data_IF_497536575190
#
_entry.id   IF_497536575190
#
_cell.length_a   1.000
_cell.length_b   1.000
_cell.length_c   1.000
_cell.angle_alpha   90.00
_cell.angle_beta   90.00
_cell.angle_gamma   90.00
#
_symmetry.space_group_name_H-M   'P 1'
#
loop_
_entity.id
_entity.type
_entity.pdbx_description
1 polymer ?
#
# COMPACT_ATOMS: atom_id res chain seq x y z
N UNK A 1 -24.53 18.28 -67.75
CA UNK A 1 -23.67 19.18 -67.24
C UNK A 1 -22.93 18.53 -66.66
N UNK A 2 -21.62 18.84 -66.86
CA UNK A 2 -20.18 18.87 -66.61
C UNK A 2 -19.92 17.91 -65.51
N UNK A 3 -18.86 17.43 -66.29
CA UNK A 3 -17.49 16.45 -66.27
C UNK A 3 -16.57 17.36 -65.23
N UNK A 4 -15.81 17.02 -64.62
CA UNK A 4 -14.48 17.31 -63.84
C UNK A 4 -13.81 16.14 -63.54
N UNK A 5 -12.43 15.44 -64.13
CA UNK A 5 -11.65 15.15 -64.11
C UNK A 5 -10.49 15.62 -63.28
N UNK A 6 -9.70 14.34 -62.45
CA UNK A 6 -8.66 14.13 -62.45
C UNK A 6 -7.32 15.24 -61.84
N UNK A 7 -6.30 15.50 -60.97
CA UNK A 7 -5.20 15.84 -61.37
C UNK A 7 -4.03 14.74 -59.66
N UNK A 8 -3.55 14.09 -60.41
CA UNK A 8 -2.41 13.65 -59.47
C UNK A 8 -1.43 14.82 -59.80
N UNK A 9 -0.37 14.67 -58.71
CA UNK A 9 0.95 15.26 -59.17
C UNK A 9 2.30 15.21 -57.95
N UNK A 10 2.85 14.83 -58.37
CA UNK A 10 3.99 14.34 -57.94
C UNK A 10 5.36 15.47 -57.38
N UNK A 11 6.16 15.12 -56.47
CA UNK A 11 7.47 15.64 -56.57
C UNK A 11 7.66 16.49 -57.36
N UNK A 12 8.90 17.34 -56.72
CA UNK A 12 10.38 16.94 -57.30
C UNK A 12 11.61 17.48 -55.57
N UNK A 13 12.48 16.39 -55.62
CA UNK A 13 13.38 16.73 -55.03
C UNK A 13 14.04 18.24 -55.24
N UNK A 14 14.65 18.37 -53.98
CA UNK A 14 16.04 19.55 -54.51
C UNK A 14 17.19 20.12 -53.11
N UNK A 15 18.07 19.17 -52.85
CA UNK A 15 19.66 19.59 -52.29
C UNK A 15 19.56 20.34 -50.84
N UNK A 16 20.64 19.76 -49.83
CA UNK A 16 21.81 19.70 -49.67
C UNK A 16 22.20 21.29 -48.77
N UNK A 17 23.13 20.89 -48.21
CA UNK A 17 24.22 21.86 -47.49
C UNK A 17 23.10 23.14 -45.80
N UNK A 18 23.87 22.95 -45.16
CA UNK A 18 25.45 23.08 -44.62
C UNK A 18 25.15 22.91 -42.67
N UNK A 19 26.20 22.28 -42.32
CA UNK A 19 26.73 22.15 -40.78
C UNK A 19 27.55 23.07 -40.71
N UNK A 20 26.79 23.78 -39.65
CA UNK A 20 27.75 25.12 -38.18
C UNK A 20 28.85 24.11 -37.52
N UNK A 21 29.99 24.87 -36.65
CA UNK A 21 31.45 23.67 -36.52
C UNK A 21 31.20 23.20 -35.19
N UNK A 22 31.84 22.63 -34.81
CA UNK A 22 32.23 21.67 -33.51
C UNK A 22 32.84 23.20 -32.67
N UNK A 23 32.22 23.10 -31.66
CA UNK A 23 32.83 24.06 -30.51
C UNK A 23 33.27 23.05 -29.47
N UNK A 24 34.88 22.46 -29.18
CA UNK A 24 35.45 21.93 -28.37
C UNK A 24 35.40 22.86 -26.71
N UNK A 25 35.03 22.50 -25.65
CA UNK A 25 35.59 22.82 -24.34
C UNK A 25 36.57 22.61 -23.86
N UNK A 26 37.31 23.98 -23.25
CA UNK A 26 38.65 23.55 -22.53
C UNK A 26 38.78 22.62 -21.44
N UNK A 27 40.16 21.85 -21.92
CA UNK A 27 40.69 21.34 -20.49
C UNK A 27 41.10 22.48 -19.79
N UNK A 28 40.57 22.43 -18.40
CA UNK A 28 41.28 22.54 -17.10
C UNK A 28 41.65 22.00 -16.22
N UNK A 29 42.74 21.30 -16.28
CA UNK A 29 43.44 20.33 -14.78
C UNK A 29 43.09 21.18 -13.53
N UNK A 30 42.54 20.65 -12.47
CA UNK A 30 42.74 21.19 -11.70
C UNK A 30 43.13 19.60 -10.48
N UNK A 31 44.09 19.56 -9.55
CA UNK A 31 44.82 18.49 -8.62
C UNK A 31 44.03 18.56 -7.81
N UNK A 32 43.96 17.60 -6.92
CA UNK A 32 44.31 17.16 -5.79
C UNK A 32 43.24 18.13 -4.33
N UNK A 33 42.54 17.43 -4.23
CA UNK A 33 42.47 16.76 -2.55
C UNK A 33 41.68 16.02 -1.79
N UNK A 34 42.38 14.57 -1.37
CA UNK A 34 40.96 13.96 -0.70
C UNK A 34 41.12 14.44 0.60
N UNK A 35 40.00 14.06 1.05
CA UNK A 35 39.60 14.68 2.74
C UNK A 35 38.68 13.19 3.28
N UNK A 36 39.59 12.91 4.25
CA UNK A 36 38.91 11.59 4.37
C UNK A 36 37.29 11.70 4.85
N UNK A 37 36.47 10.61 4.80
CA UNK A 37 35.23 10.51 5.45
C UNK A 37 35.54 9.53 6.67
N UNK A 38 35.31 10.70 8.03
CA UNK A 38 35.27 10.01 9.37
C UNK A 38 34.14 9.05 9.26
N UNK A 39 34.71 7.79 9.78
CA UNK A 39 33.91 6.31 10.11
C UNK A 39 33.80 7.10 11.67
N UNK A 40 32.14 6.50 12.37
CA UNK A 40 32.24 6.78 13.18
C UNK A 40 31.80 5.41 13.74
N UNK A 41 31.98 4.44 14.34
CA UNK A 41 31.96 3.39 14.88
C UNK A 41 30.68 2.80 15.39
N UNK A 42 29.90 2.15 14.58
CA UNK A 42 28.68 1.02 15.60
C UNK A 42 29.73 -0.09 16.32
N UNK A 43 29.71 0.29 18.09
CA UNK A 43 30.70 -1.10 18.66
C UNK A 43 30.15 -2.19 18.78
N UNK A 44 30.39 -3.16 18.25
CA UNK A 44 30.25 -5.00 18.54
C UNK A 44 30.60 -4.64 20.22
N UNK A 45 29.89 -5.23 20.95
CA UNK A 45 30.10 -5.55 22.19
C UNK A 45 29.92 -7.27 22.11
N UNK A 46 31.00 -8.12 22.66
CA UNK A 46 31.66 -9.19 22.57
C UNK A 46 31.49 -9.30 24.06
N UNK A 47 30.98 -10.20 25.09
CA UNK A 47 30.85 -11.12 25.99
C UNK A 47 31.66 -10.57 27.06
N UNK A 48 30.69 -10.93 28.32
CA UNK A 48 30.84 -11.52 29.28
C UNK A 48 29.66 -12.61 29.82
N UNK A 49 29.53 -13.90 30.12
CA UNK A 49 30.70 -14.73 30.92
C UNK A 49 30.30 -14.35 32.03
N UNK A 50 28.97 -15.53 32.60
CA UNK A 50 28.54 -15.79 34.31
C UNK A 50 27.29 -16.58 34.27
N UNK A 51 27.54 -17.76 35.24
CA UNK A 51 27.01 -18.67 35.45
C UNK A 51 25.78 -18.81 35.63
N UNK A 52 25.23 -20.75 35.12
CA UNK A 52 24.11 -21.49 35.25
C UNK A 52 23.88 -22.45 36.29
N UNK A 53 22.86 -22.01 37.27
CA UNK A 53 22.80 -23.20 37.91
C UNK A 53 21.87 -24.44 37.61
N UNK A 54 22.45 -25.82 37.87
CA UNK A 54 22.26 -26.97 37.77
C UNK A 54 21.38 -27.39 38.18
N UNK A 55 19.77 -27.87 37.82
CA UNK A 55 19.27 -28.47 38.43
C UNK A 55 18.94 -29.30 37.31
N UNK A 56 17.91 -30.86 38.28
CA UNK A 56 18.10 -32.22 37.52
C UNK A 56 16.69 -32.01 37.47
N UNK A 57 16.10 -32.36 36.76
CA UNK A 57 14.93 -33.72 36.29
C UNK A 57 14.90 -34.37 35.31
N UNK A 58 15.31 -36.19 35.59
CA UNK A 58 15.12 -36.90 34.91
C UNK A 58 13.26 -37.29 34.93
N UNK A 59 13.28 -37.03 33.33
CA UNK A 59 11.70 -37.90 33.05
C UNK A 59 11.63 -38.94 31.83
N UNK A 60 11.08 -40.09 32.19
CA UNK A 60 11.47 -41.23 31.21
C UNK A 60 10.55 -40.72 29.76
N UNK A 61 11.38 -41.72 29.28
CA UNK A 61 10.45 -41.79 27.66
C UNK A 61 9.36 -43.05 27.76
N UNK A 62 8.10 -42.90 26.98
CA UNK A 62 7.56 -44.23 26.16
C UNK A 62 8.06 -44.05 24.83
N UNK A 63 7.87 -45.39 24.21
CA UNK A 63 8.38 -46.37 22.84
C UNK A 63 6.64 -46.16 22.30
N UNK A 64 6.25 -46.08 20.76
CA UNK A 64 5.70 -46.70 19.69
C UNK A 64 4.43 -46.06 20.03
N UNK A 65 4.21 -46.12 18.32
CA UNK A 65 4.05 -46.74 17.51
C UNK A 65 3.79 -46.30 16.38
N UNK A 66 3.92 -46.87 15.39
CA UNK A 66 4.06 -46.36 13.86
C UNK A 66 3.24 -47.40 13.03
N UNK A 67 1.78 -47.03 12.52
CA UNK A 67 0.98 -47.49 12.17
C UNK A 67 0.95 -47.10 10.37
N UNK A 68 1.06 -48.01 9.72
CA UNK A 68 0.91 -48.43 8.43
C UNK A 68 -0.84 -47.67 8.07
N UNK A 69 -0.81 -47.38 7.06
CA UNK A 69 -2.16 -46.77 6.65
C UNK A 69 -2.02 -47.33 4.78
N UNK A 70 -1.94 -48.53 4.60
CA UNK A 70 -2.28 -49.14 3.34
C UNK A 70 -3.21 -48.46 2.19
N UNK A 71 -3.35 -48.08 1.23
CA UNK A 71 -4.51 -47.89 -0.03
C UNK A 71 -4.99 -49.15 -0.57
N UNK A 72 -6.52 -49.14 -0.64
CA UNK A 72 -7.06 -50.18 -1.00
C UNK A 72 -7.86 -49.24 -2.19
N UNK A 73 -7.33 -50.06 -3.47
CA UNK A 73 -8.02 -49.68 -4.83
C UNK A 73 -9.55 -50.52 -4.69
N UNK A 74 -10.61 -49.19 -5.23
CA UNK A 74 -11.77 -49.90 -5.94
C UNK A 74 -12.11 -49.39 -7.12
N UNK A 75 -12.45 -50.37 -8.04
CA UNK A 75 -13.08 -50.04 -9.96
C UNK A 75 -14.08 -49.23 -9.70
N UNK A 76 -14.44 -48.99 -10.54
CA UNK A 76 -15.38 -48.62 -10.97
C UNK A 76 -16.97 -50.04 -11.39
N UNK A 77 -18.40 -49.30 -11.29
CA UNK A 77 -18.89 -49.73 -11.94
C UNK A 77 -19.72 -48.90 -12.38
N UNK A 78 -20.20 -48.75 -13.68
CA UNK A 78 -21.96 -47.99 -14.57
C UNK A 78 -22.97 -48.99 -14.34
N UNK A 79 -23.88 -47.92 -13.89
CA UNK A 79 -25.45 -48.50 -14.29
C UNK A 79 -26.72 -47.10 -14.29
N UNK A 80 -26.96 -46.62 -15.90
CA UNK A 80 -27.73 -46.34 -16.06
C UNK A 80 -29.33 -47.11 -16.04
N UNK A 81 -30.01 -46.48 -15.17
CA UNK A 81 -31.52 -46.50 -15.39
C UNK A 81 -32.64 -44.85 -15.25
N UNK A 82 -33.15 -44.79 -16.60
CA UNK A 82 -33.88 -43.94 -16.82
C UNK A 82 -35.25 -43.41 -15.99
N UNK A 83 -36.15 -42.45 -16.27
CA UNK A 83 -37.06 -42.12 -16.61
C UNK A 83 -38.59 -41.79 -15.49
N UNK A 84 -38.98 -40.59 -15.86
CA UNK A 84 -40.48 -40.18 -15.14
C UNK A 84 -40.42 -39.97 -13.72
N UNK A 85 -41.44 -38.50 -13.63
CA UNK A 85 -42.61 -37.97 -14.57
C UNK A 85 -43.19 -37.36 -13.52
N UNK A 86 -44.23 -36.35 -13.75
CA UNK A 86 -44.52 -35.36 -13.27
C UNK A 86 -45.85 -35.75 -12.21
N UNK A 87 -46.04 -34.94 -11.22
CA UNK A 87 -47.32 -34.82 -10.03
C UNK A 87 -47.17 -34.01 -8.89
N UNK A 88 -48.30 -32.78 -9.51
CA UNK A 88 -48.33 -32.07 -9.14
C UNK A 88 -49.75 -32.52 -7.81
N UNK A 89 -49.47 -31.62 -6.38
CA UNK A 89 -50.73 -32.29 -5.41
C UNK A 89 -50.37 -31.35 -4.48
N UNK A 90 -51.00 -30.38 -3.53
CA UNK A 90 -51.68 -29.93 -2.49
C UNK A 90 -51.01 -30.01 -1.08
N UNK A 91 -50.74 -28.81 -0.52
CA UNK A 91 -51.22 -28.25 0.48
C UNK A 91 -51.34 -29.27 1.64
N UNK A 92 -50.55 -28.79 2.76
CA UNK A 92 -51.15 -29.15 3.82
C UNK A 92 -50.22 -27.95 4.92
N UNK A 93 -51.32 -27.65 5.40
CA UNK A 93 -51.01 -26.83 6.95
C UNK A 93 -50.03 -27.11 8.08
N UNK A 94 -48.95 -26.61 8.70
CA UNK A 94 -48.59 -26.98 10.00
C UNK A 94 -47.97 -25.89 10.90
N UNK A 95 -48.48 -24.82 11.00
CA UNK A 95 -48.24 -23.96 12.14
C UNK A 95 -47.35 -24.87 13.14
N UNK A 96 -45.91 -24.04 13.78
CA UNK A 96 -45.30 -24.77 14.46
C UNK A 96 -45.31 -23.15 15.06
N UNK A 97 -45.59 -22.62 16.18
CA UNK A 97 -45.23 -21.50 17.25
C UNK A 97 -44.69 -22.23 18.06
N UNK A 98 -43.29 -22.03 18.18
CA UNK A 98 -42.74 -22.17 19.66
C UNK A 98 -41.37 -21.49 19.79
N UNK A 99 -41.51 -20.21 20.34
CA UNK A 99 -41.57 -18.85 21.77
C UNK A 99 -39.89 -19.43 22.00
N UNK A 100 -39.33 -18.34 22.18
CA UNK A 100 -38.06 -17.89 23.47
C UNK A 100 -36.82 -18.74 23.64
N UNK A 101 -35.96 -18.53 24.18
CA UNK A 101 -35.30 -17.51 25.25
C UNK A 101 -33.87 -16.35 24.41
N UNK A 102 -34.11 -15.38 24.38
CA UNK A 102 -33.26 -14.33 24.04
C UNK A 102 -32.30 -14.66 25.94
N UNK A 103 -30.82 -14.75 26.11
CA UNK A 103 -30.61 -14.69 26.97
C UNK A 103 -29.24 -13.01 26.78
N UNK A 104 -30.46 -12.03 27.63
CA UNK A 104 -29.76 -10.79 28.20
C UNK A 104 -29.25 -10.52 29.26
N UNK A 105 -28.08 -10.41 29.00
CA UNK A 105 -26.63 -10.27 29.89
C UNK A 105 -26.62 -8.78 30.34
N UNK A 106 -27.52 -8.32 31.27
CA UNK A 106 -27.27 -6.96 32.23
C UNK A 106 -26.49 -7.24 32.54
N UNK A 107 -25.05 -6.34 32.56
CA UNK A 107 -24.39 -5.77 34.13
C UNK A 107 -24.02 -4.29 33.74
N UNK A 108 -25.02 -3.90 34.96
CA UNK A 108 -25.15 -2.72 35.67
C UNK A 108 -24.17 -2.91 36.63
N UNK A 109 -24.04 -1.82 36.95
CA UNK A 109 -23.17 -0.91 38.03
C UNK A 109 -21.70 -1.02 38.68
N UNK A 110 -20.74 0.31 38.74
CA UNK A 110 -21.11 1.38 39.17
C UNK A 110 -19.91 2.50 39.01
N UNK A 111 -20.54 3.75 38.43
CA UNK A 111 -19.42 5.14 38.18
C UNK A 111 -18.86 5.47 39.79
N UNK A 112 -17.19 4.99 39.74
CA UNK A 112 -16.13 6.15 40.36
C UNK A 112 -15.93 7.71 39.99
N UNK A 113 -16.57 8.06 40.58
CA UNK A 113 -16.11 9.73 40.58
C UNK A 113 -14.90 9.95 41.98
N UNK A 114 -14.05 10.30 41.14
CA UNK A 114 -13.05 11.11 41.93
C UNK A 114 -12.77 12.15 41.60
N UNK A 115 -13.31 13.36 41.34
CA UNK A 115 -12.62 14.51 41.54
C UNK A 115 -11.67 14.92 42.13
N UNK A 116 -10.42 15.83 41.57
CA UNK A 116 -9.59 16.00 42.51
C UNK A 116 -8.77 17.22 41.90
N UNK A 117 -8.87 18.43 42.24
CA UNK A 117 -8.67 19.45 41.71
C UNK A 117 -6.89 19.78 41.24
N UNK A 118 -6.66 20.75 40.39
CA UNK A 118 -5.40 21.26 39.88
C UNK A 118 -5.28 22.13 40.77
N UNK A 119 -3.94 22.49 41.27
CA UNK A 119 -3.64 24.31 41.48
C UNK A 119 -2.46 24.42 40.60
N UNK A 120 -2.60 25.85 39.74
CA UNK A 120 -2.19 26.71 39.07
C UNK A 120 -0.79 26.42 39.07
N UNK A 121 -0.05 26.65 37.81
CA UNK A 121 1.32 27.25 37.89
C UNK A 121 1.25 28.06 36.77
N UNK A 122 1.55 29.43 36.68
CA UNK A 122 1.70 30.03 35.82
C UNK A 122 3.37 30.68 35.30
N UNK A 123 3.63 30.21 34.49
CA UNK A 123 4.72 29.98 33.71
C UNK A 123 5.10 30.45 32.33
N UNK A 124 5.17 32.15 32.12
CA UNK A 124 5.19 33.16 30.70
C UNK A 124 6.50 32.56 30.05
N UNK A 125 6.29 32.29 29.06
CA UNK A 125 7.43 32.70 27.96
C UNK A 125 6.84 32.44 26.81
N UNK A 126 6.97 33.71 26.04
CA UNK A 126 6.97 34.56 24.75
C UNK A 126 8.35 34.21 24.13
N UNK A 127 7.58 32.93 22.94
CA UNK A 127 8.86 32.91 22.13
C UNK A 127 8.14 32.88 20.85
N UNK A 128 7.74 33.70 19.66
CA UNK A 128 7.55 34.44 18.99
C UNK A 128 8.10 33.45 18.26
N UNK A 129 8.19 32.21 17.18
CA UNK A 129 8.81 31.42 16.29
C UNK A 129 8.48 32.40 14.92
N UNK A 130 9.24 33.24 14.39
CA UNK A 130 9.06 33.67 13.20
C UNK A 130 9.39 32.45 11.89
N UNK A 131 8.14 32.10 11.52
CA UNK A 131 8.22 30.99 9.98
C UNK A 131 8.46 31.57 8.72
N UNK A 132 10.10 31.53 9.08
CA UNK A 132 10.58 32.77 7.87
C UNK A 132 10.36 31.68 6.25
N UNK A 133 9.08 32.08 5.62
CA UNK A 133 8.77 31.60 4.50
C UNK A 133 9.46 31.72 3.35
N UNK A 134 10.58 30.72 3.23
CA UNK A 134 11.26 30.61 1.95
C UNK A 134 10.87 29.76 1.41
N UNK A 135 10.24 30.63 0.17
CA UNK A 135 10.13 30.85 -1.33
C UNK A 135 10.21 30.00 -2.30
N UNK A 136 9.53 28.68 -2.36
CA UNK A 136 10.08 27.91 -3.12
C UNK A 136 8.98 27.87 -4.67
N UNK A 137 9.44 28.53 -5.45
CA UNK A 137 8.54 28.53 -6.64
C UNK A 137 8.77 27.00 -7.15
N UNK A 138 8.20 26.22 -7.84
CA UNK A 138 8.37 24.64 -8.86
C UNK A 138 6.95 23.49 -8.39
N UNK A 139 6.57 23.49 -9.29
CA UNK A 139 5.40 22.56 -9.59
C UNK A 139 4.39 23.06 -8.66
N UNK A 140 3.02 22.65 -9.29
CA UNK A 140 1.84 23.06 -8.89
C UNK A 140 0.95 21.81 -8.14
N UNK A 141 1.85 21.58 -6.48
CA UNK A 141 1.07 20.92 -5.65
C UNK A 141 -0.17 20.96 -5.67
N UNK A 142 -1.40 20.59 -5.38
CA UNK A 142 -2.52 20.67 -4.76
C UNK A 142 -2.59 21.42 -2.93
N UNK A 143 -2.55 22.66 -3.02
CA UNK A 143 -2.88 23.40 -1.46
C UNK A 143 -3.36 22.51 -0.50
N UNK A 144 -3.04 22.25 0.57
CA UNK A 144 -3.95 21.13 1.74
C UNK A 144 -5.19 21.65 1.92
N UNK A 145 -5.70 23.01 1.24
CA UNK A 145 -6.94 22.82 1.59
C UNK A 145 -7.58 22.72 0.35
N UNK A 146 -7.39 22.48 -1.04
CA UNK A 146 -7.93 22.34 -2.32
C UNK A 146 -7.94 20.39 -1.93
N UNK A 147 -6.78 19.76 -1.23
CA UNK A 147 -6.90 18.12 -1.08
C UNK A 147 -7.71 17.66 0.09
N UNK A 148 -7.97 18.43 0.61
CA UNK A 148 -9.32 18.87 1.79
C UNK A 148 -11.02 18.86 1.69
N UNK A 149 -10.58 19.95 0.43
CA UNK A 149 -12.09 20.43 -0.21
C UNK A 149 -12.00 18.73 -1.01
N UNK A 150 -11.51 18.58 -2.02
CA UNK A 150 -11.53 17.05 -2.42
C UNK A 150 -12.08 16.05 -1.60
N UNK A 151 -11.15 15.32 -0.44
CA UNK A 151 -10.77 14.21 -0.15
C UNK A 151 -11.02 14.81 1.48
N UNK A 152 -12.41 14.99 2.41
CA UNK A 152 -12.29 15.53 3.30
C UNK A 152 -11.90 14.08 4.57
N UNK A 153 -11.71 13.56 4.02
CA UNK A 153 -11.59 12.25 5.29
C UNK A 153 -9.65 12.11 5.42
N UNK A 154 -8.89 13.05 4.71
CA UNK A 154 -7.55 13.03 4.69
C UNK A 154 -6.93 13.32 5.72
N UNK A 155 -6.06 12.72 6.42
CA UNK A 155 -5.57 13.32 7.55
C UNK A 155 -4.50 14.02 6.56
N UNK A 156 -4.16 15.41 6.32
CA UNK A 156 -3.31 15.97 5.92
C UNK A 156 -1.90 15.79 6.34
N UNK A 157 -1.59 16.38 7.86
CA UNK A 157 -0.27 15.95 7.89
C UNK A 157 0.52 14.83 7.93
N UNK A 158 -0.05 13.95 8.26
CA UNK A 158 0.28 12.59 8.05
C UNK A 158 0.43 12.54 6.87
N UNK A 159 -0.33 12.44 5.44
CA UNK A 159 -0.24 12.30 4.39
C UNK A 159 1.21 13.09 3.61
N UNK A 160 1.07 14.16 4.00
CA UNK A 160 2.23 14.96 3.97
C UNK A 160 3.86 14.75 4.62
N UNK A 161 3.81 13.90 6.08
CA UNK A 161 4.88 13.14 6.52
C UNK A 161 5.16 11.44 5.68
N UNK A 162 4.20 11.08 5.17
CA UNK A 162 4.68 9.65 4.84
C UNK A 162 4.82 10.05 3.13
N UNK A 163 4.46 10.93 2.45
CA UNK A 163 4.84 11.34 1.21
C UNK A 163 6.43 11.64 1.50
N UNK A 164 6.73 12.91 2.35
CA UNK A 164 7.89 13.05 2.75
C UNK A 164 9.16 11.84 3.15
N UNK A 165 8.35 11.22 3.67
CA UNK A 165 9.43 9.51 4.10
C UNK A 165 9.94 9.01 2.81
N UNK A 166 8.38 8.39 1.95
CA UNK A 166 8.70 7.93 0.89
C UNK A 166 9.50 8.66 -0.51
N UNK A 167 9.70 9.97 -0.53
CA UNK A 167 10.64 10.72 -1.46
C UNK A 167 11.72 10.60 -0.39
N UNK A 168 12.35 10.15 0.34
CA UNK A 168 13.16 9.93 1.05
C UNK A 168 14.13 9.01 0.74
N UNK A 169 13.60 8.32 0.62
CA UNK A 169 13.96 6.98 -0.05
C UNK A 169 14.79 7.04 -0.91
N UNK A 170 16.03 6.36 -0.83
CA UNK A 170 16.89 6.12 -2.29
C UNK A 170 16.95 4.96 -3.22
N UNK A 171 17.11 4.85 -4.27
CA UNK A 171 17.17 3.81 -5.49
C UNK A 171 17.93 2.44 -5.11
N UNK A 172 19.11 2.92 -4.04
CA UNK A 172 19.86 1.57 -3.53
C UNK A 172 19.48 1.06 -2.61
N UNK A 173 18.52 1.85 -1.55
CA UNK A 173 17.11 1.12 -0.84
C UNK A 173 16.54 0.95 -0.96
N UNK A 174 15.91 0.94 -2.09
CA UNK A 174 15.05 0.05 -2.77
C UNK A 174 15.35 -0.71 -3.79
N UNK A 175 16.16 -1.05 -4.27
CA UNK A 175 16.94 -2.37 -4.93
C UNK A 175 17.43 -3.38 -3.80
N UNK A 176 17.15 -3.71 -2.91
CA UNK A 176 17.69 -4.30 -2.49
C UNK A 176 16.96 -5.77 -2.21
N UNK A 177 16.99 -7.09 -1.17
CA UNK A 177 16.25 -7.92 -0.69
C UNK A 177 14.28 -7.51 -0.79
N UNK A 178 13.31 -7.77 -1.56
CA UNK A 178 12.12 -7.57 -1.12
C UNK A 178 11.54 -7.61 0.20
N UNK A 179 12.00 -8.10 0.93
CA UNK A 179 11.39 -8.33 2.51
C UNK A 179 12.19 -6.91 2.97
N UNK A 180 12.95 -6.43 2.91
CA UNK A 180 13.68 -5.60 3.35
C UNK A 180 12.68 -4.47 3.01
N UNK A 181 12.50 -4.35 1.57
CA UNK A 181 12.50 -3.37 0.84
C UNK A 181 11.02 -2.92 1.33
N UNK A 182 10.19 -4.08 1.33
CA UNK A 182 8.96 -3.77 1.69
C UNK A 182 8.50 -3.12 2.95
N UNK A 183 9.76 -3.95 3.91
CA UNK A 183 9.81 -2.99 5.61
C UNK A 183 10.09 -1.69 5.56
N UNK A 184 11.03 -1.17 4.57
CA UNK A 184 10.77 0.56 4.00
C UNK A 184 10.01 0.99 3.72
N UNK A 185 8.68 0.29 2.36
CA UNK A 185 7.83 0.90 2.17
C UNK A 185 6.70 1.02 3.62
N UNK A 186 6.68 -0.21 4.42
CA UNK A 186 5.96 -0.33 5.37
C UNK A 186 6.05 1.36 6.25
N UNK A 187 7.59 1.30 6.29
CA UNK A 187 7.30 2.60 7.48
C UNK A 187 7.50 3.96 6.39
N UNK A 188 7.59 3.63 5.58
CA UNK A 188 7.54 5.17 4.54
C UNK A 188 5.90 5.44 4.64
N UNK A 189 5.08 4.73 4.35
CA UNK A 189 3.15 4.47 4.32
C UNK A 189 3.00 4.66 5.88
N UNK A 190 3.91 4.98 7.41
CA UNK A 190 3.72 4.98 8.45
C UNK A 190 2.64 3.78 8.99
N UNK A 191 3.08 2.60 7.86
CA UNK A 191 2.58 1.42 9.41
C UNK A 191 3.52 0.57 9.76
N UNK A 192 3.30 -0.37 10.34
CA UNK A 192 4.20 -1.55 11.43
C UNK A 192 3.86 -2.58 10.27
N UNK A 193 4.96 -3.37 10.79
CA UNK A 193 4.98 -5.13 9.78
C UNK A 193 4.77 -5.46 11.03
N UNK A 194 3.08 -5.95 10.63
CA UNK A 194 2.23 -7.26 11.82
C UNK A 194 2.09 -8.18 10.90
N UNK A 195 3.13 -9.51 10.50
CA UNK A 195 2.93 -10.51 10.05
C UNK A 195 1.69 -11.79 10.89
N UNK A 196 1.99 -11.74 12.40
CA UNK A 196 1.57 -12.60 12.81
C UNK A 196 0.51 -12.56 13.56
N UNK A 197 -0.40 -11.63 12.70
CA UNK A 197 -1.78 -11.59 13.63
C UNK A 197 -2.66 -11.61 12.58
N UNK A 198 -3.84 -11.88 12.82
CA UNK A 198 -5.16 -12.17 12.37
C UNK A 198 -5.34 -11.30 11.69
N UNK A 199 -6.16 -11.64 9.92
CA UNK A 199 -6.86 -11.09 9.34
C UNK A 199 -7.80 -9.71 10.32
N UNK A 200 -8.01 -8.52 9.81
CA UNK A 200 -8.72 -7.76 10.33
C UNK A 200 -8.10 -7.34 11.68
N UNK A 201 -6.90 -7.69 12.07
CA UNK A 201 -6.75 -7.34 13.70
C UNK A 201 -5.05 -6.05 13.30
N UNK A 202 -5.10 -5.54 12.36
CA UNK A 202 -3.86 -5.00 11.79
C UNK A 202 -3.28 -6.00 10.78
N UNK A 203 -3.16 -6.86 10.32
CA UNK A 203 -2.02 -7.63 9.71
C UNK A 203 -2.30 -6.77 8.53
N UNK A 204 -0.80 -6.39 8.16
CA UNK A 204 -0.31 -6.11 7.30
C UNK A 204 1.03 -7.00 6.06
N UNK A 205 0.49 -7.87 6.33
CA UNK A 205 1.45 -9.52 5.64
C UNK A 205 0.89 -9.08 4.04
N UNK A 206 0.06 -8.83 3.63
CA UNK A 206 -0.44 -8.22 2.19
C UNK A 206 -0.25 -7.00 1.81
N UNK A 207 -0.13 -6.15 2.21
CA UNK A 207 0.26 -4.74 2.19
C UNK A 207 1.33 -4.76 1.03
N UNK A 208 1.53 -3.83 0.06
CA UNK A 208 2.64 -4.08 -0.91
C UNK A 208 2.94 -5.37 -1.61
N UNK A 209 2.36 -6.64 -1.28
CA UNK A 209 2.59 -7.88 -1.71
C UNK A 209 1.96 -8.96 -2.65
N UNK A 210 0.82 -7.74 -3.03
CA UNK A 210 -0.54 -8.20 -3.99
C UNK A 210 -0.54 -7.22 -4.92
N UNK A 211 -1.28 -7.83 -5.70
CA UNK A 211 -1.64 -6.69 -7.36
C UNK A 211 -2.47 -5.51 -6.76
N UNK A 212 -2.91 -5.17 -5.91
CA UNK A 212 -4.23 -4.60 -5.59
C UNK A 212 -4.01 -3.60 -3.85
N UNK A 213 -3.06 -3.85 -3.28
CA UNK A 213 -3.00 -3.53 -1.92
C UNK A 213 -2.06 -2.33 -1.60
N UNK A 214 -1.88 -1.56 -3.15
CA UNK A 214 -0.56 -0.36 -2.68
C UNK A 214 -0.88 0.49 -2.59
N UNK A 215 -2.02 1.45 -1.68
CA UNK A 215 -2.07 2.82 -1.97
C UNK A 215 -1.70 2.61 -0.27
N UNK A 216 -0.71 3.92 -0.03
CA UNK A 216 -0.46 4.12 0.64
C UNK A 216 -1.68 5.45 2.01
N UNK A 217 -2.87 4.74 1.85
CA UNK A 217 -3.74 6.04 1.84
C UNK A 217 -4.27 6.52 3.66
N UNK A 218 -3.74 7.73 4.09
CA UNK A 218 -3.61 8.41 5.16
C UNK A 218 -5.04 8.97 5.80
N UNK A 219 -5.77 8.80 6.67
CA UNK A 219 -7.31 9.66 6.60
C UNK A 219 -6.97 9.02 8.05
N UNK A 220 -8.47 10.46 8.59
CA UNK A 220 -8.88 10.43 9.96
C UNK A 220 -9.71 9.86 10.51
N UNK A 221 -8.98 9.51 11.89
CA UNK A 221 -9.60 8.58 12.53
C UNK A 221 -11.49 8.34 12.32
N UNK A 222 -11.53 9.39 12.30
CA UNK A 222 -13.36 9.33 12.20
C UNK A 222 -13.84 8.36 10.88
N UNK A 223 -13.36 8.30 10.04
CA UNK A 223 -13.89 7.93 8.73
C UNK A 223 -12.45 5.97 8.49
N UNK A 224 -12.09 6.09 9.28
CA UNK A 224 -11.81 4.74 9.35
C UNK A 224 -12.38 3.63 9.53
N UNK A 225 -13.41 3.70 10.60
CA UNK A 225 -14.59 2.46 10.62
C UNK A 225 -15.62 2.69 9.47
N UNK A 226 -15.22 3.36 8.45
CA UNK A 226 -16.61 3.51 7.15
C UNK A 226 -16.37 2.21 6.88
N UNK A 227 -17.68 1.89 5.94
CA UNK A 227 -17.65 0.78 5.21
C UNK A 227 -17.81 0.96 3.33
N UNK A 228 -17.72 0.05 2.76
CA UNK A 228 -17.22 -0.01 1.98
C UNK A 228 -19.09 0.70 0.61
N UNK A 229 -19.98 0.24 1.47
CA UNK A 229 -21.39 0.01 1.10
C UNK A 229 -21.51 0.03 -0.26
N UNK A 230 -21.31 -0.75 -1.03
CA UNK A 230 -20.87 -1.45 -2.85
C UNK A 230 -19.75 0.23 -3.39
N UNK A 231 -20.26 0.66 -2.78
CA UNK A 231 -19.14 2.19 -3.64
C UNK A 231 -18.30 2.17 -4.66
N UNK A 232 -17.21 1.25 -4.23
CA UNK A 232 -16.28 0.52 -4.90
C UNK A 232 -16.68 -1.06 -5.47
N UNK A 233 -16.77 -1.40 -6.92
CA UNK A 233 -16.79 -2.79 -7.45
C UNK A 233 -16.10 -3.47 -6.94
N UNK A 234 -16.47 -4.71 -6.12
CA UNK A 234 -15.36 -5.87 -5.91
C UNK A 234 -15.12 -5.92 -4.87
N UNK A 235 -14.98 -5.09 -3.83
CA UNK A 235 -15.27 -4.66 -2.29
C UNK A 235 -16.00 -5.09 -1.63
N UNK A 236 -15.88 -5.71 -0.55
CA UNK A 236 -17.12 -6.76 0.64
C UNK A 236 -17.51 -5.17 0.97
N UNK A 237 -19.17 -5.41 1.15
CA UNK A 237 -19.63 -4.39 1.46
C UNK A 237 -19.23 -4.14 2.96
N UNK A 238 -19.14 -4.72 4.13
CA UNK A 238 -18.87 -3.84 5.24
C UNK A 238 -17.52 -4.52 5.95
N UNK A 239 -16.41 -3.97 4.96
CA UNK A 239 -14.62 -3.68 5.08
C UNK A 239 -14.67 -2.90 6.55
N UNK A 240 -15.02 -3.25 7.58
CA UNK A 240 -14.04 -2.30 8.38
C UNK A 240 -13.27 -2.66 8.41
N UNK A 241 -12.22 -1.67 8.99
CA UNK A 241 -10.54 -1.41 8.94
C UNK A 241 -10.12 -0.47 10.00
N UNK A 242 -11.09 0.18 10.58
CA UNK A 242 -10.53 0.96 11.76
C UNK A 242 -9.97 0.29 12.86
N UNK A 243 -10.63 -0.80 13.55
CA UNK A 243 -9.47 -1.51 14.36
C UNK A 243 -7.98 -1.91 13.75
N UNK A 244 -7.95 -2.14 12.49
CA UNK A 244 -6.69 -2.53 12.13
C UNK A 244 -5.92 -1.43 11.84
N UNK A 245 -6.04 -0.61 11.17
CA UNK A 245 -5.71 0.89 11.08
C UNK A 245 -5.29 1.48 12.98
N UNK A 246 -5.68 1.50 13.15
CA UNK A 246 -5.39 1.77 14.36
C UNK A 246 -4.17 1.42 15.38
N UNK A 247 -4.29 -0.29 14.95
CA UNK A 247 -3.16 -0.79 15.55
C UNK A 247 -2.06 -0.46 14.78
N UNK A 248 -2.51 -1.04 13.22
CA UNK A 248 -0.95 -0.54 12.22
C UNK A 248 -0.27 0.41 12.46
N UNK A 249 -0.65 1.51 12.55
CA UNK A 249 -0.50 2.67 12.22
C UNK A 249 0.99 2.83 13.10
N UNK A 250 1.62 3.69 12.76
CA UNK A 250 2.91 4.72 13.83
C UNK A 250 2.61 5.87 13.69
N UNK A 251 2.26 5.94 15.07
CA UNK A 251 1.94 7.48 15.79
C UNK A 251 3.23 8.80 15.18
N UNK A 252 4.39 8.36 15.19
CA UNK A 252 5.06 9.34 14.44
C UNK A 252 4.95 9.80 13.31
N UNK A 253 4.17 9.29 12.35
CA UNK A 253 3.52 9.70 11.34
C UNK A 253 2.71 10.88 11.22
N UNK A 254 2.38 11.03 12.60
CA UNK A 254 1.32 12.21 12.52
C UNK A 254 -0.40 11.78 13.21
N UNK A 255 -1.26 12.41 13.40
CA UNK A 255 -2.29 12.37 13.74
C UNK A 255 -3.26 11.28 12.58
N UNK A 256 -4.17 10.83 12.85
CA UNK A 256 -4.68 9.55 12.04
C UNK A 256 -4.68 8.24 11.88
N UNK A 257 -4.62 7.86 10.59
CA UNK A 257 -4.33 6.31 10.51
C UNK A 257 -3.77 6.27 9.14
N UNK A 258 -2.98 4.99 8.91
CA UNK A 258 -2.57 4.76 7.45
C UNK A 258 -2.84 3.22 7.22
N UNK A 259 -3.44 2.93 6.12
CA UNK A 259 -3.62 1.33 5.49
C UNK A 259 -3.30 1.23 4.11
N UNK A 260 -3.00 0.20 3.86
CA UNK A 260 -2.82 -0.37 2.47
C UNK A 260 -3.78 -0.36 1.48
N UNK A 261 -4.50 0.58 0.66
CA UNK A 261 -6.07 0.17 0.31
C UNK A 261 -5.73 -0.67 -1.08
N UNK A 262 -7.44 -0.68 -1.52
CA UNK A 262 -7.17 -1.67 -2.98
C UNK A 262 -6.91 -0.54 -3.94
N UNK A 263 -6.86 -0.68 -5.01
CA UNK A 263 -6.42 -0.02 -5.91
C UNK A 263 -7.32 0.01 -6.81
N UNK A 264 -8.48 -1.36 -6.92
CA UNK A 264 -9.18 -1.21 -8.48
C UNK A 264 -9.80 -0.06 -8.52
N UNK A 265 -9.66 0.72 -9.65
CA UNK A 265 -10.61 2.18 -10.35
C UNK A 265 -9.64 3.08 -10.08
N UNK A 266 -8.02 2.75 -9.75
CA UNK A 266 -6.70 3.82 -9.88
C UNK A 266 -6.82 3.94 -11.32
N UNK A 267 -7.16 3.33 -11.98
CA UNK A 267 -6.81 3.91 -13.84
C UNK A 267 -7.62 5.15 -14.12
N UNK A 268 -9.17 5.42 -13.45
CA UNK A 268 -10.08 6.13 -13.33
C UNK A 268 -9.63 7.44 -13.33
N UNK A 269 -10.19 8.65 -14.14
CA UNK A 269 -9.82 9.86 -13.89
C UNK A 269 -10.82 10.90 -13.53
N UNK A 270 -11.78 11.29 -12.11
CA UNK A 270 -11.36 10.70 -11.25
C UNK A 270 -10.76 9.68 -10.47
N UNK A 271 -9.86 9.19 -10.05
CA UNK A 271 -9.61 7.85 -9.34
C UNK A 271 -10.89 7.37 -8.54
N UNK A 272 -11.30 5.87 -8.71
CA UNK A 272 -12.54 5.16 -8.31
C UNK A 272 -11.80 4.32 -7.50
N UNK A 273 -11.20 4.14 -6.71
CA UNK A 273 -10.46 3.11 -5.94
C UNK A 273 -10.93 3.66 -4.41
N UNK A 274 -10.62 2.53 -3.08
CA UNK A 274 -10.79 2.43 -2.17
C UNK A 274 -10.56 3.75 -1.30
N UNK A 275 -9.30 4.54 -1.03
CA UNK A 275 -8.79 5.70 -0.57
C UNK A 275 -9.92 6.70 -1.29
N UNK A 276 -10.37 6.89 -2.23
CA UNK A 276 -11.05 7.83 -2.92
C UNK A 276 -12.50 8.03 -2.69
N UNK A 277 -12.91 6.90 -2.82
CA UNK A 277 -14.55 6.29 -2.66
C UNK A 277 -15.16 6.01 -1.23
N UNK A 278 -14.20 5.10 -0.47
CA UNK A 278 -14.83 4.76 0.90
C UNK A 278 -14.26 5.83 1.86
N UNK A 279 -12.61 6.14 1.85
CA UNK A 279 -12.23 6.78 3.01
C UNK A 279 -12.32 8.60 2.43
N UNK A 280 -13.05 8.29 1.49
CA UNK A 280 -12.57 10.37 0.84
C UNK A 280 -11.39 10.94 1.30
N UNK A 281 -10.65 10.21 1.02
CA UNK A 281 -8.73 10.06 1.37
C UNK A 281 -8.28 10.06 0.15
N UNK A 282 -6.95 11.16 0.36
CA UNK A 282 -5.83 11.59 -0.72
C UNK A 282 -4.85 10.10 -0.08
N UNK A 283 -4.32 9.73 -1.02
CA UNK A 283 -3.23 8.73 -0.86
C UNK A 283 -1.94 9.69 -0.67
N UNK A 284 -1.19 9.33 0.23
CA UNK A 284 0.41 9.78 0.46
C UNK A 284 0.94 9.51 -1.16
N UNK A 285 1.27 8.17 -1.09
CA UNK A 285 1.51 7.66 -2.26
C UNK A 285 1.30 6.26 -2.70
N UNK A 286 1.20 5.61 -4.01
CA UNK A 286 1.15 4.38 -4.07
C UNK A 286 2.09 3.51 -5.16
N UNK A 287 2.40 2.23 -4.96
CA UNK A 287 3.33 1.39 -5.65
C UNK A 287 3.02 0.92 -6.82
N UNK A 288 3.93 1.49 -8.05
CA UNK A 288 3.38 1.05 -9.40
C UNK A 288 4.46 0.32 -9.79
N UNK A 289 4.09 -1.07 -10.73
CA UNK A 289 5.04 -1.60 -11.42
C UNK A 289 5.52 -1.02 -12.75
N UNK A 290 6.79 -1.01 -13.18
CA UNK A 290 6.93 -0.65 -14.65
C UNK A 290 6.93 -1.62 -15.56
N UNK A 291 6.38 -1.46 -16.77
CA UNK A 291 5.66 -2.28 -18.05
C UNK A 291 6.86 -2.63 -18.76
N UNK A 292 8.28 -2.46 -18.20
CA UNK A 292 9.42 -3.26 -18.96
C UNK A 292 10.37 -4.26 -18.17
N UNK A 293 10.96 -4.46 -18.74
CA UNK A 293 12.31 -5.84 -18.25
C UNK A 293 11.81 -6.62 -16.93
N UNK A 294 10.67 -7.16 -17.79
CA UNK A 294 9.70 -8.53 -16.94
C UNK A 294 9.23 -7.73 -15.15
N UNK A 295 8.68 -6.68 -15.44
CA UNK A 295 8.02 -5.78 -14.35
C UNK A 295 9.11 -5.98 -12.98
N UNK A 296 10.25 -5.50 -13.07
CA UNK A 296 11.34 -6.02 -12.34
C UNK A 296 11.81 -4.38 -11.29
N UNK A 297 11.27 -3.37 -12.06
CA UNK A 297 11.02 -2.19 -11.55
C UNK A 297 9.57 -1.46 -11.43
N UNK A 298 9.38 -1.38 -9.70
CA UNK A 298 8.36 -0.44 -9.16
C UNK A 298 8.48 1.21 -9.48
N UNK A 299 7.93 2.23 -9.53
CA UNK A 299 8.03 3.52 -8.72
C UNK A 299 7.09 3.66 -7.61
N UNK A 300 7.34 4.77 -6.63
CA UNK A 300 6.28 4.82 -5.90
C UNK A 300 5.87 6.83 -6.57
N UNK A 301 4.78 6.78 -6.55
CA UNK A 301 3.73 7.84 -7.45
C UNK A 301 2.88 8.66 -5.85
N UNK A 302 2.52 9.88 -5.85
CA UNK A 302 2.14 10.53 -4.90
C UNK A 302 0.41 10.68 -5.59
N UNK A 303 -0.25 11.54 -4.83
CA UNK A 303 -1.95 12.02 -5.06
C UNK A 303 -1.90 12.46 -7.07
N UNK A 304 -1.24 13.11 -7.31
CA UNK A 304 -0.66 13.64 -8.45
C UNK A 304 -0.60 13.06 -9.16
N UNK A 305 0.32 11.79 -8.94
CA UNK A 305 1.18 11.15 -10.31
C UNK A 305 1.92 11.10 -10.09
N UNK A 306 2.86 11.91 -9.39
CA UNK A 306 4.30 12.40 -9.22
C UNK A 306 4.99 11.32 -8.79
N UNK A 307 6.10 10.80 -9.48
CA UNK A 307 7.29 10.09 -8.64
C UNK A 307 7.96 10.84 -7.76
N UNK A 308 8.05 9.93 -6.74
CA UNK A 308 8.99 10.21 -5.05
C UNK A 308 9.93 9.80 -5.24
N UNK A 309 9.55 7.81 -5.33
CA UNK A 309 10.93 6.75 -5.35
C UNK A 309 10.62 5.77 -6.47
N UNK A 310 11.97 5.01 -6.69
CA UNK A 310 11.99 4.21 -7.70
C UNK A 310 13.15 3.08 -6.99
N UNK A 311 12.88 1.61 -7.31
CA UNK A 311 14.02 0.60 -7.22
C UNK A 311 13.97 -0.63 -7.94
N UNK A 312 14.43 -1.33 -8.35
CA UNK A 312 14.37 -3.00 -8.80
C UNK A 312 14.99 -3.98 -7.81
N UNK A 313 14.21 -4.46 -6.84
CA UNK A 313 13.77 -5.26 -5.79
C UNK A 313 14.54 -6.67 -6.43
N UNK A 314 15.12 -7.45 -5.38
CA UNK A 314 15.63 -8.30 -5.96
C UNK A 314 14.66 -9.60 -4.77
N UNK A 315 15.18 -10.59 -4.87
CA UNK A 315 14.26 -11.59 -3.56
C UNK A 315 12.77 -12.21 -4.28
N UNK A 316 12.48 -12.52 -3.06
CA UNK A 316 10.80 -13.11 -3.15
C UNK A 316 10.28 -11.88 -3.49
N UNK A 317 9.87 -11.21 -4.44
CA UNK A 317 9.31 -10.28 -5.24
C UNK A 317 7.75 -10.97 -4.98
N UNK A 318 6.59 -10.33 -5.20
CA UNK A 318 5.33 -10.67 -5.90
C UNK A 318 5.20 -11.07 -7.57
N UNK A 319 4.60 -12.24 -7.84
CA UNK A 319 4.70 -13.09 -8.84
C UNK A 319 4.64 -11.90 -10.12
N UNK A 320 5.12 -12.04 -11.25
CA UNK A 320 5.31 -11.56 -12.56
C UNK A 320 4.05 -11.05 -12.76
N UNK A 321 2.79 -12.57 -12.83
CA UNK A 321 1.41 -11.52 -13.00
C UNK A 321 1.03 -10.46 -11.85
N UNK A 322 0.88 -10.80 -10.67
CA UNK A 322 0.69 -10.12 -9.95
C UNK A 322 1.12 -8.05 -10.09
N UNK A 323 2.57 -7.96 -10.55
CA UNK A 323 3.21 -6.92 -10.73
C UNK A 323 2.58 -6.42 -12.34
N UNK A 324 2.11 -6.93 -12.97
CA UNK A 324 1.47 -7.03 -14.27
C UNK A 324 0.48 -6.34 -14.34
N UNK A 325 -0.50 -7.38 -13.02
CA UNK A 325 -1.82 -6.85 -12.69
C UNK A 325 -1.94 -5.44 -12.02
N UNK A 326 -1.21 -5.65 -11.16
CA UNK A 326 -1.11 -4.20 -10.66
C UNK A 326 -0.71 -2.57 -11.49
N UNK A 327 0.31 -2.63 -13.03
CA UNK A 327 0.36 -2.04 -13.77
C UNK A 327 -1.04 -2.45 -14.73
N UNK A 328 -1.30 -2.72 -15.08
CA UNK A 328 -3.16 -2.81 -16.04
C UNK A 328 -4.09 -2.53 -14.91
N UNK A 329 -4.22 -2.36 -13.54
CA UNK A 329 -5.22 -1.34 -12.70
C UNK A 329 -4.82 0.19 -12.87
N UNK A 330 -3.63 0.68 -13.28
CA UNK A 330 -3.87 2.81 -12.75
C UNK A 330 -3.22 2.56 -14.49
N UNK A 331 -3.31 1.69 -15.43
CA UNK A 331 -2.96 2.03 -17.26
C UNK A 331 -4.17 2.86 -17.53
N UNK A 332 -3.47 4.20 -17.98
CA UNK A 332 -4.47 5.13 -18.62
C UNK A 332 -4.59 6.18 -17.91
N UNK A 333 -4.69 5.90 -16.25
CA UNK A 333 -4.71 6.93 -15.05
C UNK A 333 -3.58 7.52 -14.93
N UNK A 334 -3.85 8.40 -13.96
CA UNK A 334 -2.45 9.44 -13.55
C UNK A 334 -1.89 8.92 -13.30
N UNK A 335 -1.55 7.48 -12.37
CA UNK A 335 -0.52 7.14 -11.63
C UNK A 335 0.31 6.36 -12.31
N UNK A 336 -0.14 5.38 -13.28
CA UNK A 336 0.67 5.04 -14.74
C UNK A 336 1.30 6.29 -15.26
N UNK A 337 1.64 7.21 -15.15
CA UNK A 337 2.38 7.80 -16.37
C UNK A 337 3.94 7.88 -15.84
N UNK A 338 4.55 7.88 -14.68
CA UNK A 338 5.84 7.97 -13.95
C UNK A 338 6.00 6.48 -14.79
N UNK A 339 5.54 5.33 -14.75
CA UNK A 339 5.75 4.00 -15.07
C UNK A 339 6.04 4.19 -16.35
N UNK A 340 4.94 4.51 -17.35
CA UNK A 340 5.29 4.48 -18.76
C UNK A 340 6.41 5.31 -19.37
N UNK A 341 6.96 6.06 -18.63
CA UNK A 341 7.76 7.08 -18.38
C UNK A 341 8.98 5.92 -18.67
N UNK A 342 9.32 5.48 -17.48
CA UNK A 342 10.30 4.32 -17.37
C UNK A 342 10.55 3.09 -18.72
N UNK A 343 9.03 3.03 -18.86
CA UNK A 343 8.99 1.95 -19.83
C UNK A 343 8.98 2.22 -21.32
N UNK A 344 9.15 3.77 -21.67
CA UNK A 344 9.39 4.52 -22.66
C UNK A 344 11.35 4.23 -22.62
N UNK A 345 12.10 4.35 -21.97
CA UNK A 345 13.39 4.99 -21.84
C UNK A 345 14.13 3.20 -21.80
N UNK A 346 13.64 2.08 -21.81
CA UNK A 346 14.33 0.98 -21.90
C UNK A 346 13.96 0.04 -23.34
#
# INVERSE_FOLDING_TARGET
>A
MQSLTRAVRACPLFQASSKPPCAKPPCTSASTRLSAVTERAFASSTRSGGPLPKSKSAFTSPRASQASVKPSHLRAQLSSVSSGGGGSGSSTRRALLASITAASVFCTFAPRSSAAASPFGAGSDGGKMSSSSIGANTGGGASGDDILSRYPGTALSRMENCRDRAASLKEEQLSGDWEDVRGLLLWAAGLRDLRDVPSGRGNTGHCFNDFNHVDATTMTLDVTDNENRGKVEGIAFGNKLGPGIRVASLPEAGPGGTWCTCALGAGQEPPADVAHLQFQSAIAWKLVWVPAGGFTRFVLVDETGKQLATGVPTGRMPGVSERQRNYDTMKGGRFARAADAYAAEL
#
